data_IF_217622672220
#
_entry.id   IF_217622672220
#
_cell.length_a   1.000
_cell.length_b   1.000
_cell.length_c   1.000
_cell.angle_alpha   90.00
_cell.angle_beta   90.00
_cell.angle_gamma   90.00
#
_symmetry.space_group_name_H-M   'P 1'
#
loop_
_entity.id
_entity.type
_entity.pdbx_description
1 polymer ?
#
# COMPACT_ATOMS: atom_id res chain seq x y z
N UNK A 1 -19.81 5.89 -65.40
CA UNK A 1 -21.48 6.80 -65.34
C UNK A 1 -22.19 6.06 -64.48
N UNK A 2 -22.43 5.85 -63.34
CA UNK A 2 -23.52 4.76 -62.47
C UNK A 2 -24.28 5.64 -61.53
N UNK A 3 -25.20 5.62 -61.16
CA UNK A 3 -26.69 6.64 -61.21
C UNK A 3 -26.90 7.14 -60.15
N UNK A 4 -27.41 8.12 -59.53
CA UNK A 4 -28.00 8.32 -58.41
C UNK A 4 -29.17 7.23 -57.90
N UNK A 5 -29.41 6.79 -57.34
CA UNK A 5 -31.05 6.81 -56.03
C UNK A 5 -31.27 7.74 -55.02
N UNK A 6 -32.13 8.06 -54.33
CA UNK A 6 -32.44 9.04 -53.85
C UNK A 6 -33.00 8.52 -52.16
N UNK A 7 -33.30 9.03 -51.25
CA UNK A 7 -34.02 8.78 -49.93
C UNK A 7 -34.92 8.04 -49.49
N UNK A 8 -34.87 7.37 -48.45
CA UNK A 8 -35.65 7.32 -47.62
C UNK A 8 -35.60 7.83 -46.22
N UNK A 9 -36.35 8.81 -45.54
CA UNK A 9 -35.92 9.56 -44.73
C UNK A 9 -37.43 9.33 -43.57
N UNK A 10 -37.26 8.30 -42.04
CA UNK A 10 -38.35 7.95 -41.31
C UNK A 10 -37.99 8.46 -39.84
N UNK A 11 -39.03 10.21 -39.57
CA UNK A 11 -38.64 10.29 -38.29
C UNK A 11 -40.07 9.34 -37.58
N UNK A 12 -39.68 8.86 -36.26
CA UNK A 12 -40.22 8.26 -35.44
C UNK A 12 -40.16 9.15 -34.12
N UNK A 13 -41.10 9.86 -34.13
CA UNK A 13 -41.73 10.76 -32.70
C UNK A 13 -42.67 10.01 -32.25
N UNK A 14 -41.95 10.14 -30.75
CA UNK A 14 -43.00 9.38 -29.45
C UNK A 14 -42.86 10.31 -28.33
N UNK A 15 -43.77 11.30 -28.20
CA UNK A 15 -43.59 11.68 -26.47
C UNK A 15 -44.75 11.06 -26.31
N UNK A 16 -46.06 11.57 -24.97
CA UNK A 16 -44.84 11.43 -23.68
C UNK A 16 -45.13 10.04 -22.57
N UNK A 17 -45.37 9.86 -21.27
CA UNK A 17 -45.27 11.31 -20.43
C UNK A 17 -44.52 10.94 -19.06
N UNK A 18 -43.49 11.70 -18.51
CA UNK A 18 -42.90 11.68 -17.27
C UNK A 18 -43.65 12.42 -16.15
N UNK A 19 -43.84 11.60 -15.20
CA UNK A 19 -44.68 11.93 -13.70
C UNK A 19 -43.69 12.06 -12.65
N UNK A 20 -42.86 13.06 -12.45
CA UNK A 20 -41.98 13.45 -11.23
C UNK A 20 -42.17 14.75 -11.04
N UNK A 21 -42.64 14.72 -9.44
CA UNK A 21 -42.87 15.93 -8.49
C UNK A 21 -43.66 15.30 -7.37
N UNK A 22 -42.65 15.46 -6.10
CA UNK A 22 -43.13 14.92 -5.06
C UNK A 22 -41.62 15.41 -3.93
N UNK A 23 -41.29 16.45 -3.80
CA UNK A 23 -40.05 16.86 -2.76
C UNK A 23 -40.97 18.14 -1.90
N UNK A 24 -41.69 18.19 -0.63
CA UNK A 24 -42.21 19.23 0.11
C UNK A 24 -41.79 18.98 1.67
N UNK A 25 -40.38 19.23 1.90
CA UNK A 25 -40.09 19.96 2.66
C UNK A 25 -40.49 20.21 4.25
N UNK A 26 -39.60 20.28 5.47
CA UNK A 26 -40.74 19.83 6.58
C UNK A 26 -41.01 20.91 7.26
N UNK A 27 -42.15 21.39 8.25
CA UNK A 27 -42.41 22.51 9.12
C UNK A 27 -42.45 21.99 10.65
N UNK A 28 -42.06 22.72 11.40
CA UNK A 28 -41.90 22.89 12.50
C UNK A 28 -43.35 23.11 12.83
N UNK A 29 -43.23 23.55 14.28
CA UNK A 29 -44.44 23.39 15.41
C UNK A 29 -46.11 22.98 15.37
N UNK A 30 -46.18 22.02 16.59
CA UNK A 30 -46.57 22.41 17.41
C UNK A 30 -48.37 22.57 17.52
N UNK A 31 -48.88 21.78 18.18
CA UNK A 31 -50.22 21.57 19.44
C UNK A 31 -51.56 22.19 18.83
N UNK A 32 -52.37 20.79 18.67
CA UNK A 32 -53.19 20.85 20.28
C UNK A 32 -54.31 19.83 20.02
N UNK A 33 -54.13 19.14 20.96
CA UNK A 33 -55.49 18.85 21.64
C UNK A 33 -56.34 17.67 20.46
N UNK A 34 -56.86 16.20 21.13
CA UNK A 34 -57.83 16.23 22.17
C UNK A 34 -58.15 14.74 23.07
N UNK A 35 -57.80 14.45 23.90
CA UNK A 35 -58.21 13.30 25.05
C UNK A 35 -57.70 11.82 24.65
N UNK A 36 -57.38 10.89 25.58
CA UNK A 36 -57.31 10.71 27.10
C UNK A 36 -56.41 9.59 27.24
N UNK A 37 -56.65 9.07 28.60
CA UNK A 37 -56.37 9.90 30.07
C UNK A 37 -55.16 9.02 31.26
N UNK A 38 -55.24 9.55 32.33
CA UNK A 38 -54.68 8.67 33.22
C UNK A 38 -53.55 8.17 33.36
N UNK A 39 -52.36 8.61 34.32
CA UNK A 39 -52.61 8.27 35.31
C UNK A 39 -50.74 9.52 36.30
N UNK A 40 -51.20 10.61 37.23
CA UNK A 40 -50.28 10.42 38.39
C UNK A 40 -48.60 10.55 38.08
N UNK A 41 -48.60 11.49 38.98
CA UNK A 41 -46.76 12.12 39.43
C UNK A 41 -45.87 12.51 39.01
N UNK A 42 -45.65 13.73 39.42
CA UNK A 42 -44.57 14.63 40.14
C UNK A 42 -43.36 13.98 40.57
N UNK A 43 -42.14 14.53 40.81
CA UNK A 43 -41.66 15.62 40.49
C UNK A 43 -39.97 16.05 40.27
N UNK A 44 -39.74 17.21 39.65
CA UNK A 44 -38.46 17.74 39.95
C UNK A 44 -36.52 16.76 39.96
N UNK A 45 -35.65 17.70 39.67
CA UNK A 45 -35.43 18.98 39.36
C UNK A 45 -33.84 19.01 39.05
N UNK A 46 -33.59 20.31 38.33
CA UNK A 46 -31.87 20.39 37.81
C UNK A 46 -31.39 19.58 36.59
N UNK A 47 -30.41 20.28 35.88
CA UNK A 47 -29.26 20.72 36.11
C UNK A 47 -28.62 21.84 35.01
N UNK A 48 -28.41 22.91 34.78
CA UNK A 48 -27.63 23.75 33.72
C UNK A 48 -26.51 23.07 33.34
N UNK A 49 -26.49 23.04 31.85
CA UNK A 49 -24.60 23.88 31.41
C UNK A 49 -25.20 24.01 30.32
N UNK A 50 -24.08 25.33 30.35
CA UNK A 50 -23.96 26.20 29.07
C UNK A 50 -22.40 25.80 28.53
N UNK A 51 -21.86 26.12 27.68
CA UNK A 51 -20.56 26.96 27.13
C UNK A 51 -20.38 27.25 26.07
N UNK A 52 -20.65 28.87 25.48
CA UNK A 52 -20.30 29.08 24.44
C UNK A 52 -18.44 29.93 24.44
N UNK A 53 -18.09 29.46 23.83
CA UNK A 53 -17.04 30.93 23.88
C UNK A 53 -16.01 30.39 22.41
N UNK A 54 -16.10 31.55 21.62
CA UNK A 54 -15.37 31.97 20.55
C UNK A 54 -13.72 32.58 20.78
N UNK A 55 -13.16 32.13 20.55
CA UNK A 55 -11.52 33.13 20.46
C UNK A 55 -10.32 32.57 19.18
N UNK A 56 -10.45 33.80 19.07
CA UNK A 56 -9.04 33.90 18.08
C UNK A 56 -7.93 35.04 18.67
N UNK A 57 -6.86 35.12 18.97
CA UNK A 57 -6.07 36.11 18.48
C UNK A 57 -4.63 35.97 18.67
N UNK A 58 -3.87 36.38 18.34
CA UNK A 58 -2.10 36.38 17.50
C UNK A 58 -1.27 36.77 18.72
N UNK A 59 -0.44 36.81 18.39
CA UNK A 59 1.14 37.24 18.82
C UNK A 59 1.52 37.48 20.39
N UNK A 60 2.48 37.01 21.10
CA UNK A 60 4.02 37.26 21.64
C UNK A 60 5.32 36.84 21.33
N UNK A 61 6.35 38.05 21.19
CA UNK A 61 7.58 37.19 21.10
C UNK A 61 7.94 37.49 22.58
N UNK A 62 8.34 36.22 22.71
CA UNK A 62 9.89 36.65 23.89
C UNK A 62 10.81 35.96 23.55
N UNK A 63 11.96 36.34 23.67
CA UNK A 63 13.65 35.84 23.76
C UNK A 63 13.86 35.61 25.21
N UNK A 64 14.77 34.44 25.70
CA UNK A 64 15.93 34.52 26.53
C UNK A 64 16.42 32.88 26.00
N UNK A 65 17.83 32.69 26.11
CA UNK A 65 18.97 32.81 26.43
C UNK A 65 18.88 31.39 27.23
N UNK A 66 19.49 30.38 26.82
CA UNK A 66 20.62 29.16 26.96
C UNK A 66 20.42 28.86 28.55
N UNK A 67 20.40 27.23 28.96
CA UNK A 67 21.55 26.64 29.11
C UNK A 67 21.79 25.32 28.64
N UNK A 68 23.37 25.13 28.96
CA UNK A 68 24.70 23.64 28.11
C UNK A 68 24.61 23.16 29.19
N UNK A 69 23.24 22.05 29.30
CA UNK A 69 24.13 20.97 30.21
C UNK A 69 25.24 19.68 29.29
N UNK A 70 26.76 20.19 29.66
CA UNK A 70 28.22 18.90 29.24
C UNK A 70 27.29 18.32 30.29
N UNK A 71 27.57 17.08 30.23
CA UNK A 71 27.53 15.65 30.87
C UNK A 71 28.84 14.65 30.42
N UNK A 72 30.08 15.09 30.98
CA UNK A 72 31.39 14.60 30.40
C UNK A 72 31.63 13.64 32.08
N UNK A 73 31.32 12.71 31.69
CA UNK A 73 31.85 11.44 32.94
C UNK A 73 32.29 10.10 32.07
N UNK A 74 33.67 10.18 32.02
CA UNK A 74 34.80 9.23 31.48
C UNK A 74 34.43 7.92 32.68
N UNK A 75 34.59 6.44 31.72
CA UNK A 75 34.46 5.38 32.07
C UNK A 75 35.57 4.65 30.80
N UNK A 76 36.73 4.60 31.10
CA UNK A 76 37.43 3.87 30.19
C UNK A 76 37.90 1.96 30.96
N UNK A 77 37.15 1.27 30.61
CA UNK A 77 38.06 -0.14 30.32
C UNK A 77 37.48 -1.01 29.15
N UNK A 78 37.93 -1.34 28.40
CA UNK A 78 38.21 -3.05 27.90
C UNK A 78 36.70 -4.14 28.28
N UNK A 79 36.32 -4.74 27.60
CA UNK A 79 35.93 -5.69 26.89
C UNK A 79 35.61 -6.39 25.87
N UNK A 80 36.28 -7.34 24.93
CA UNK A 80 35.52 -8.36 24.03
C UNK A 80 34.78 -7.50 22.86
N UNK A 81 35.92 -7.92 21.72
CA UNK A 81 35.10 -7.59 20.38
C UNK A 81 34.60 -8.59 19.94
N UNK A 82 33.31 -9.15 19.72
CA UNK A 82 33.26 -10.21 19.68
C UNK A 82 33.15 -10.83 17.53
N UNK A 83 34.46 -10.59 17.31
CA UNK A 83 34.34 -11.33 16.04
C UNK A 83 34.79 -12.77 16.07
N UNK A 84 33.86 -13.52 15.72
CA UNK A 84 33.93 -14.65 15.89
C UNK A 84 34.73 -15.45 14.20
N UNK A 85 35.67 -15.78 14.04
CA UNK A 85 36.88 -16.15 13.31
C UNK A 85 36.34 -17.62 12.66
N UNK A 86 36.44 -18.16 11.51
CA UNK A 86 37.30 -18.72 10.91
C UNK A 86 37.27 -18.93 9.43
N UNK A 87 38.15 -19.24 8.41
CA UNK A 87 39.70 -20.31 8.56
C UNK A 87 40.87 -19.32 8.20
N UNK A 88 42.16 -19.23 8.62
CA UNK A 88 43.36 -19.33 7.62
C UNK A 88 44.07 -21.05 8.00
N UNK A 89 44.79 -21.83 7.36
CA UNK A 89 45.65 -22.67 7.09
C UNK A 89 46.50 -22.25 6.18
N UNK A 90 47.97 -22.03 6.29
CA UNK A 90 49.11 -22.21 5.43
C UNK A 90 49.84 -23.67 5.17
N UNK A 91 50.88 -23.27 4.64
CA UNK A 91 52.14 -24.29 4.16
C UNK A 91 51.92 -25.04 2.75
N UNK A 92 52.65 -25.09 1.75
CA UNK A 92 53.55 -25.06 1.83
C UNK A 92 54.75 -25.80 0.46
N UNK A 93 55.58 -24.62 -0.25
CA UNK A 93 56.33 -25.08 -1.12
C UNK A 93 56.77 -26.64 -1.30
N UNK A 94 56.35 -26.77 -2.62
CA UNK A 94 57.91 -27.16 -3.79
C UNK A 94 57.47 -27.35 -5.06
N UNK A 95 58.60 -26.75 -5.59
CA UNK A 95 58.94 -27.13 -6.59
C UNK A 95 58.81 -28.05 -8.53
N UNK A 96 58.62 -27.29 -9.07
CA UNK A 96 58.15 -27.84 -10.75
C UNK A 96 58.86 -29.64 -11.24
N UNK A 97 57.79 -29.89 -11.91
CA UNK A 97 58.19 -30.44 -13.11
C UNK A 97 57.11 -30.32 -14.51
N UNK A 98 57.72 -29.99 -15.81
CA UNK A 98 56.26 -29.47 -16.76
C UNK A 98 56.02 -31.07 -17.52
N UNK A 99 54.71 -30.80 -18.26
CA UNK A 99 54.41 -31.22 -19.03
C UNK A 99 52.81 -30.33 -19.85
N UNK A 100 52.80 -30.14 -21.15
CA UNK A 100 51.43 -29.47 -21.73
C UNK A 100 49.85 -30.20 -21.94
N UNK A 101 49.13 -29.78 -21.47
CA UNK A 101 48.11 -29.90 -22.61
C UNK A 101 46.92 -28.87 -22.68
N UNK A 102 46.57 -28.30 -23.65
CA UNK A 102 45.47 -27.03 -23.46
C UNK A 102 44.37 -27.62 -23.35
N UNK A 103 43.48 -26.73 -22.74
CA UNK A 103 42.61 -26.86 -22.51
C UNK A 103 41.57 -24.98 -22.41
N UNK A 104 40.11 -24.75 -22.86
CA UNK A 104 40.04 -23.11 -22.53
C UNK A 104 40.05 -22.55 -21.52
N UNK A 105 40.08 -21.19 -21.50
CA UNK A 105 39.92 -20.40 -20.09
C UNK A 105 38.36 -20.14 -19.93
N UNK A 106 37.66 -21.12 -19.09
CA UNK A 106 36.39 -20.95 -18.65
C UNK A 106 36.14 -20.28 -17.64
N UNK A 107 36.02 -18.75 -17.74
CA UNK A 107 35.90 -18.05 -16.46
C UNK A 107 34.79 -17.66 -15.95
N UNK A 108 34.30 -18.87 -15.44
CA UNK A 108 32.90 -18.84 -14.83
C UNK A 108 33.13 -18.12 -12.68
N UNK A 109 32.36 -16.90 -13.32
CA UNK A 109 32.75 -15.83 -12.19
C UNK A 109 31.48 -16.21 -11.38
N UNK A 110 31.83 -17.50 -10.59
CA UNK A 110 30.90 -18.23 -9.25
C UNK A 110 30.82 -17.48 -8.41
N UNK A 111 30.30 -15.52 -8.11
CA UNK A 111 29.54 -15.05 -6.78
C UNK A 111 29.06 -16.12 -6.13
N UNK A 112 29.70 -16.12 -5.05
CA UNK A 112 28.91 -16.96 -4.40
C UNK A 112 27.15 -16.68 -3.86
N UNK A 113 26.12 -17.25 -4.09
CA UNK A 113 25.04 -17.24 -3.99
C UNK A 113 24.39 -17.26 -2.77
N UNK A 114 24.68 -16.53 -1.96
CA UNK A 114 24.10 -15.90 -0.69
C UNK A 114 22.36 -16.27 -0.99
N UNK A 115 21.80 -17.18 -0.25
CA UNK A 115 20.38 -17.18 -0.59
C UNK A 115 19.93 -16.25 0.52
N UNK A 116 19.10 -15.19 -0.41
CA UNK A 116 18.79 -14.05 0.20
C UNK A 116 17.21 -14.62 1.09
N UNK A 117 17.13 -14.48 2.43
CA UNK A 117 16.25 -15.03 3.42
C UNK A 117 15.50 -14.68 2.94
N UNK A 118 14.30 -16.04 2.95
CA UNK A 118 12.85 -15.60 2.81
C UNK A 118 12.06 -15.49 3.43
N UNK A 119 11.16 -14.12 3.26
CA UNK A 119 9.92 -13.60 4.83
C UNK A 119 8.89 -14.01 4.49
N UNK A 120 7.46 -13.78 4.87
CA UNK A 120 6.31 -13.28 5.10
C UNK A 120 6.26 -11.78 5.03
N UNK A 121 5.74 -11.03 4.16
CA UNK A 121 4.94 -9.53 4.61
C UNK A 121 3.42 -9.41 6.02
N UNK A 122 3.87 -8.86 7.08
CA UNK A 122 2.62 -8.54 7.48
C UNK A 122 2.48 -7.39 7.60
N UNK A 123 1.33 -6.82 8.23
CA UNK A 123 1.21 -5.39 8.49
C UNK A 123 0.89 -5.00 9.77
N UNK A 124 1.93 -3.93 9.30
CA UNK A 124 2.39 -2.80 10.62
C UNK A 124 1.47 -1.55 11.10
N UNK A 125 0.49 -1.22 11.95
CA UNK A 125 -0.66 -0.40 11.82
C UNK A 125 -1.43 -0.86 11.36
N UNK A 126 -2.65 0.63 10.95
CA UNK A 126 -3.58 -0.01 10.45
C UNK A 126 -4.55 -1.03 11.15
N UNK A 127 -5.84 -1.06 10.27
CA UNK A 127 -6.94 -1.72 10.65
C UNK A 127 -6.74 -3.20 10.71
N UNK A 128 -5.62 -4.07 10.39
CA UNK A 128 -5.57 -5.58 10.30
C UNK A 128 -3.80 -5.70 10.81
N UNK A 129 -3.51 -5.06 12.22
CA UNK A 129 -1.84 -4.55 12.83
C UNK A 129 -1.43 -7.02 13.16
N UNK A 130 -0.72 -7.50 12.56
CA UNK A 130 0.24 -8.70 12.57
C UNK A 130 -0.87 -9.84 11.39
N UNK A 131 -1.47 -9.17 10.18
CA UNK A 131 -2.25 -10.23 9.60
C UNK A 131 -1.04 -10.33 8.13
N UNK A 132 -1.14 -11.69 8.00
CA UNK A 132 -0.16 -12.02 6.83
C UNK A 132 -0.66 -11.68 5.62
N UNK A 133 0.47 -11.27 4.89
CA UNK A 133 0.15 -10.79 3.15
C UNK A 133 -0.22 -11.97 2.19
N UNK A 134 -1.10 -11.81 1.69
CA UNK A 134 -1.99 -13.31 1.66
C UNK A 134 -2.45 -13.18 -0.29
N UNK A 135 -2.50 -14.14 -1.13
CA UNK A 135 -2.91 -14.35 -2.52
C UNK A 135 -2.93 -15.58 -3.26
N UNK A 136 -3.63 -15.67 -4.43
CA UNK A 136 -3.19 -16.81 -4.88
C UNK A 136 -1.94 -17.16 -5.71
N UNK A 137 -1.12 -15.82 -5.65
CA UNK A 137 0.28 -15.74 -6.21
C UNK A 137 -0.11 -16.02 -7.79
N UNK A 138 -1.11 -16.01 -8.05
CA UNK A 138 -1.21 -16.41 -10.20
C UNK A 138 -0.83 -14.75 -10.35
N UNK A 139 -0.64 -14.41 -11.38
CA UNK A 139 -0.20 -12.57 -12.16
C UNK A 139 -1.70 -12.13 -12.10
N UNK A 140 -2.19 -11.05 -11.87
CA UNK A 140 -3.16 -10.15 -10.95
C UNK A 140 -3.90 -10.29 -10.28
N UNK A 141 -3.42 -11.03 -9.53
CA UNK A 141 -4.30 -10.90 -8.02
C UNK A 141 -3.93 -10.28 -7.22
N UNK A 142 -4.60 -9.58 -6.59
CA UNK A 142 -4.21 -8.38 -5.73
C UNK A 142 -4.20 -9.01 -4.35
N UNK A 143 -2.50 -8.48 -3.83
CA UNK A 143 -2.56 -9.42 -2.33
C UNK A 143 -3.52 -8.78 -1.12
N UNK A 144 -4.19 -9.52 -0.61
CA UNK A 144 -4.79 -8.68 0.66
C UNK A 144 -4.17 -9.62 2.01
N UNK A 145 -4.97 -8.80 3.06
CA UNK A 145 -4.87 -9.09 4.69
C UNK A 145 -6.60 -9.73 4.71
N UNK A 146 -6.17 -11.06 5.63
CA UNK A 146 -7.34 -11.48 6.41
C UNK A 146 -8.60 -12.16 4.65
N UNK A 147 -8.27 -12.46 4.00
CA UNK A 147 -9.27 -12.73 2.81
C UNK A 147 -10.13 -13.86 3.67
N UNK A 148 -11.53 -13.98 3.38
CA UNK A 148 -12.82 -14.28 3.70
C UNK A 148 -12.59 -15.64 2.58
N UNK A 149 -11.95 -15.48 1.44
CA UNK A 149 -12.33 -16.31 0.20
C UNK A 149 -10.87 -17.27 -0.25
N UNK A 150 -11.61 -18.60 -0.39
CA UNK A 150 -10.75 -19.94 -0.85
C UNK A 150 -9.75 -19.78 -1.28
N UNK A 151 -8.84 -20.11 -1.55
CA UNK A 151 -7.57 -20.95 -2.58
C UNK A 151 -6.48 -19.92 -2.24
N UNK A 152 -6.12 -18.76 -1.35
CA UNK A 152 -5.14 -17.61 -0.90
C UNK A 152 -4.50 -18.98 -0.28
N UNK A 153 -3.24 -18.25 -0.27
CA UNK A 153 -2.07 -18.69 0.79
C UNK A 153 -1.50 -17.70 1.22
N UNK A 154 -0.25 -17.52 2.39
CA UNK A 154 0.96 -16.79 2.47
C UNK A 154 1.53 -17.00 1.56
N UNK A 155 2.13 -15.05 1.21
CA UNK A 155 3.27 -15.06 0.27
C UNK A 155 4.55 -15.00 0.90
N UNK A 156 5.36 -16.10 0.40
CA UNK A 156 6.77 -15.95 0.77
C UNK A 156 7.96 -15.21 0.14
N UNK A 157 8.24 -14.34 0.22
CA UNK A 157 8.95 -13.18 -0.36
C UNK A 157 10.68 -13.06 -0.77
N UNK A 158 11.43 -13.09 -1.33
CA UNK A 158 12.63 -12.67 -0.90
C UNK A 158 12.94 -11.04 -1.84
N UNK A 159 14.12 -10.46 -1.46
CA UNK A 159 14.48 -8.87 -1.99
C UNK A 159 15.61 -9.21 -3.12
N UNK A 160 15.23 -9.45 -4.48
CA UNK A 160 16.22 -9.60 -5.47
C UNK A 160 17.21 -8.34 -5.59
N UNK A 161 18.23 -8.48 -4.88
CA UNK A 161 19.40 -7.28 -4.82
C UNK A 161 19.95 -6.78 -6.04
N UNK A 162 19.61 -7.15 -7.34
CA UNK A 162 19.98 -6.44 -8.53
C UNK A 162 19.26 -5.42 -9.24
N UNK A 163 17.79 -5.87 -8.27
CA UNK A 163 16.53 -4.90 -8.82
C UNK A 163 15.87 -3.87 -7.98
N UNK A 164 16.11 -4.77 -6.53
CA UNK A 164 15.85 -4.46 -5.58
C UNK A 164 13.85 -4.77 -5.39
N UNK A 165 13.48 -5.60 -6.48
CA UNK A 165 12.34 -6.27 -6.56
C UNK A 165 12.16 -7.04 -5.33
N UNK A 166 10.58 -7.47 -4.86
CA UNK A 166 10.46 -8.56 -4.45
C UNK A 166 9.83 -9.50 -4.69
N UNK A 167 10.53 -10.64 -4.74
CA UNK A 167 10.04 -11.92 -5.52
C UNK A 167 10.16 -12.73 -4.64
N UNK A 168 8.39 -13.04 -5.09
CA UNK A 168 7.74 -14.48 -4.27
C UNK A 168 8.43 -15.43 -4.92
N UNK A 169 8.13 -16.53 -4.06
CA UNK A 169 8.47 -18.42 -4.28
C UNK A 169 8.39 -18.66 -5.45
N UNK A 170 7.39 -18.44 -5.83
CA UNK A 170 7.17 -18.95 -7.89
C UNK A 170 7.69 -18.08 -8.55
N UNK A 171 8.90 -17.39 -8.31
CA UNK A 171 9.65 -16.70 -9.16
C UNK A 171 8.83 -15.43 -10.05
N UNK A 172 7.62 -15.01 -9.35
CA UNK A 172 7.26 -13.95 -9.47
C UNK A 172 7.40 -12.53 -8.79
N UNK A 173 6.67 -11.60 -8.93
CA UNK A 173 7.03 -10.07 -8.54
C UNK A 173 5.64 -9.65 -7.59
N UNK A 174 5.86 -8.87 -6.35
CA UNK A 174 5.06 -7.91 -6.04
C UNK A 174 5.26 -6.79 -6.62
N UNK A 175 3.90 -6.24 -7.58
CA UNK A 175 3.58 -4.77 -8.46
C UNK A 175 2.91 -4.00 -8.22
N UNK A 176 2.73 -3.08 -8.62
CA UNK A 176 1.86 -2.07 -8.59
C UNK A 176 0.48 -2.19 -9.95
N UNK A 177 -0.50 -2.19 -9.92
CA UNK A 177 -1.42 -2.12 -11.06
C UNK A 177 -2.80 -0.94 -10.84
N UNK A 178 -1.83 0.16 -12.00
CA UNK A 178 -3.19 0.94 -12.23
C UNK A 178 -4.27 1.01 -12.11
N UNK A 179 -4.91 2.36 -11.46
CA UNK A 179 -6.33 2.58 -11.51
C UNK A 179 -6.57 3.46 -11.71
N UNK A 180 -7.90 4.11 -11.72
CA UNK A 180 -8.63 5.21 -11.44
C UNK A 180 -8.72 6.43 -10.13
N UNK A 181 -7.73 5.49 -9.38
CA UNK A 181 -7.12 6.21 -8.01
C UNK A 181 -5.92 5.32 -7.59
N UNK A 182 -5.99 4.99 -6.62
CA UNK A 182 -4.65 4.48 -5.60
C UNK A 182 -4.37 3.51 -6.20
N UNK A 183 -2.78 2.88 -7.16
CA UNK A 183 -2.89 1.56 -7.88
C UNK A 183 -2.77 0.38 -7.13
N UNK A 184 -3.41 -0.66 -7.46
CA UNK A 184 -3.92 -1.86 -6.43
C UNK A 184 -2.53 -2.54 -6.53
N UNK A 185 -1.78 -3.10 -4.97
CA UNK A 185 -0.91 -3.97 -5.06
C UNK A 185 -0.98 -5.67 -5.77
N UNK A 186 -0.70 -6.31 -6.81
CA UNK A 186 -0.87 -6.80 -6.94
C UNK A 186 0.58 -7.92 -7.21
N UNK A 187 0.15 -9.27 -7.85
CA UNK A 187 1.16 -10.38 -8.65
C UNK A 187 1.78 -9.95 -9.72
N UNK A 188 2.94 -9.69 -10.41
CA UNK A 188 3.36 -9.96 -11.71
C UNK A 188 4.32 -10.83 -12.10
N UNK A 189 4.38 -11.27 -13.29
CA UNK A 189 5.01 -12.04 -13.94
C UNK A 189 6.81 -11.14 -14.49
N UNK A 190 5.54 -9.87 -15.41
CA UNK A 190 6.30 -8.88 -16.11
C UNK A 190 5.67 -7.81 -16.33
N UNK A 191 6.47 -6.69 -16.66
CA UNK A 191 5.58 -5.29 -16.20
C UNK A 191 4.81 -5.10 -18.13
N UNK A 192 4.05 -4.14 -18.28
CA UNK A 192 2.92 -4.08 -18.86
C UNK A 192 2.59 -2.53 -19.19
N UNK A 193 1.49 -2.03 -20.20
CA UNK A 193 1.17 -0.80 -19.98
C UNK A 193 0.09 -1.01 -18.54
N UNK A 194 0.35 0.19 -17.60
CA UNK A 194 -0.41 0.10 -16.26
C UNK A 194 0.15 -1.23 -15.01
N UNK A 195 1.05 -1.60 -15.45
CA UNK A 195 1.68 -3.16 -14.70
C UNK A 195 3.02 -2.82 -14.46
N UNK A 196 3.34 -2.24 -13.27
CA UNK A 196 4.97 -1.97 -13.38
C UNK A 196 5.41 -2.93 -11.75
N UNK A 197 6.86 -2.96 -11.93
CA UNK A 197 7.68 -3.92 -10.79
C UNK A 197 7.33 -2.60 -9.74
N UNK A 198 7.55 -2.88 -8.80
CA UNK A 198 8.13 -2.43 -6.94
C UNK A 198 9.35 -2.44 -6.77
N UNK A 199 10.05 -1.56 -6.49
CA UNK A 199 11.39 -1.71 -5.77
C UNK A 199 11.35 -1.28 -4.32
N UNK A 200 11.85 -2.08 -3.46
CA UNK A 200 11.61 -1.93 -2.18
C UNK A 200 13.02 -2.39 -1.61
N UNK A 201 13.04 -1.44 -0.50
CA UNK A 201 14.65 -1.83 0.80
C UNK A 201 13.72 -1.96 1.83
N UNK A 202 14.42 -2.72 2.73
CA UNK A 202 14.45 -2.75 4.27
C UNK A 202 14.75 -2.39 5.41
N UNK A 203 13.64 -1.57 6.27
CA UNK A 203 14.64 -0.82 6.45
C UNK A 203 15.27 -0.91 7.92
N UNK A 204 15.14 -0.51 9.27
CA UNK A 204 16.30 -1.46 10.37
C UNK A 204 15.38 -1.15 11.09
N UNK A 205 14.44 -1.27 10.90
CA UNK A 205 13.15 -1.62 11.90
C UNK A 205 11.80 -2.50 11.78
N UNK A 206 12.91 -3.71 10.63
CA UNK A 206 12.05 -4.71 9.92
C UNK A 206 10.94 -4.52 8.80
N UNK A 207 10.37 -3.30 8.42
CA UNK A 207 9.51 -2.39 7.95
C UNK A 207 10.13 -2.81 6.17
N UNK A 208 8.70 -2.68 4.97
CA UNK A 208 9.52 -2.77 3.92
C UNK A 208 9.36 -0.81 3.59
N UNK A 209 9.93 -0.53 2.75
CA UNK A 209 9.83 0.84 2.49
C UNK A 209 10.21 0.68 0.36
N UNK A 210 8.52 0.79 0.18
CA UNK A 210 8.61 0.24 -1.43
C UNK A 210 7.98 1.88 -1.97
N UNK A 211 8.48 1.70 -3.41
CA UNK A 211 8.07 3.01 -4.34
C UNK A 211 8.07 2.11 -5.65
N UNK A 212 7.02 2.79 -6.73
CA UNK A 212 7.05 2.65 -8.35
C UNK A 212 6.32 3.80 -8.79
N UNK A 213 6.17 4.37 -10.22
CA UNK A 213 5.74 5.15 -10.90
C UNK A 213 4.27 5.15 -10.56
N UNK A 214 3.90 6.54 -10.45
CA UNK A 214 2.42 6.74 -10.97
C UNK A 214 1.64 6.55 -11.65
N UNK A 215 0.67 6.38 -11.57
CA UNK A 215 -0.50 6.44 -13.26
C UNK A 215 -1.39 6.07 -13.02
N UNK A 216 -2.05 6.32 -14.11
CA UNK A 216 -3.66 6.27 -13.91
C UNK A 216 -4.40 4.84 -15.01
N UNK A 217 -5.54 4.14 -14.63
CA UNK A 217 -6.17 3.56 -15.87
C UNK A 217 -7.67 3.57 -15.89
N UNK A 218 -8.25 4.18 -16.51
CA UNK A 218 -9.60 4.27 -16.43
C UNK A 218 -10.44 4.31 -18.29
N UNK A 219 -11.60 4.27 -18.15
CA UNK A 219 -12.33 4.24 -19.69
C UNK A 219 -12.72 5.50 -20.12
N UNK A 220 -12.27 6.11 -20.90
CA UNK A 220 -13.12 7.40 -21.50
C UNK A 220 -14.76 6.94 -22.16
N UNK A 221 -15.03 8.73 -22.15
CA UNK A 221 -16.28 8.96 -22.65
C UNK A 221 -17.31 7.95 -23.95
N UNK A 222 -16.03 7.14 -24.70
CA UNK A 222 -16.44 6.58 -25.52
C UNK A 222 -16.34 4.65 -25.49
N UNK A 223 -15.59 4.86 -23.74
CA UNK A 223 -15.04 3.54 -23.49
C UNK A 223 -14.02 2.74 -24.06
N UNK A 224 -13.48 3.39 -24.19
CA UNK A 224 -11.77 2.80 -24.38
C UNK A 224 -10.47 3.04 -23.31
N UNK A 225 -9.93 1.94 -22.81
CA UNK A 225 -8.81 1.85 -22.22
C UNK A 225 -7.66 2.72 -22.54
N UNK A 226 -7.95 3.80 -21.44
CA UNK A 226 -6.47 4.81 -21.34
C UNK A 226 -5.60 4.62 -20.09
N UNK A 227 -4.67 4.59 -20.18
CA UNK A 227 -3.54 4.34 -19.19
C UNK A 227 -2.61 5.43 -19.88
N UNK A 228 -2.09 5.75 -18.98
CA UNK A 228 -0.71 6.53 -19.10
C UNK A 228 -0.02 6.35 -17.37
N UNK A 229 1.30 6.89 -17.39
CA UNK A 229 2.24 7.70 -15.86
C UNK A 229 2.19 8.88 -16.01
N UNK A 230 1.78 9.48 -14.97
CA UNK A 230 2.19 10.75 -14.26
C UNK A 230 3.16 11.34 -14.12
N UNK A 231 4.48 10.71 -14.58
CA UNK A 231 5.56 10.49 -14.32
C UNK A 231 6.34 11.10 -12.48
N UNK A 232 4.98 11.13 -11.69
CA UNK A 232 5.81 11.51 -10.09
C UNK A 232 5.64 9.37 -10.11
N UNK A 233 5.73 9.25 -8.44
CA UNK A 233 6.06 8.19 -7.81
C UNK A 233 4.73 7.92 -6.70
N UNK A 234 4.42 6.88 -6.43
CA UNK A 234 4.04 6.29 -5.25
C UNK A 234 4.77 5.56 -4.72
N UNK A 235 4.67 5.43 -3.18
CA UNK A 235 5.64 4.96 -2.15
C UNK A 235 4.78 4.90 -0.57
N UNK A 236 3.49 4.85 -0.43
CA UNK A 236 2.65 4.91 0.69
C UNK A 236 1.59 3.62 0.33
N UNK A 237 1.73 2.90 1.15
CA UNK A 237 0.70 1.62 0.88
C UNK A 237 -0.30 2.05 2.13
N UNK A 238 -1.42 1.19 1.69
CA UNK A 238 -3.11 1.51 2.49
C UNK A 238 -3.94 0.29 2.19
N UNK A 239 -4.40 -0.14 2.72
CA UNK A 239 -5.77 -0.62 2.41
C UNK A 239 -7.30 -0.66 2.66
N UNK A 240 -7.98 -0.72 1.87
CA UNK A 240 -9.55 -0.93 2.42
C UNK A 240 -10.33 -2.33 2.48
N UNK A 241 -11.68 -2.31 3.35
CA UNK A 241 -12.21 -3.50 3.25
C UNK A 241 -13.32 -3.85 2.11
N UNK A 242 -12.86 -4.70 1.20
CA UNK A 242 -13.97 -4.71 0.41
C UNK A 242 -14.52 -5.82 -0.03
N UNK A 243 -15.48 -6.77 1.82
CA UNK A 243 -16.51 -7.13 1.85
C UNK A 243 -15.76 -8.60 1.85
N UNK A 244 -14.87 -9.00 1.20
CA UNK A 244 -13.81 -10.06 1.76
C UNK A 244 -12.70 -10.23 2.13
N UNK A 245 -12.17 -9.30 2.94
CA UNK A 245 -11.04 -9.07 2.96
C UNK A 245 -10.44 -7.84 3.20
N UNK A 246 -9.11 -7.54 3.58
CA UNK A 246 -8.45 -5.66 3.47
C UNK A 246 -7.88 -6.05 1.94
N UNK A 247 -7.93 -5.23 1.03
CA UNK A 247 -7.35 -5.64 -0.31
C UNK A 247 -5.84 -4.08 -0.12
N UNK A 248 -4.33 -4.57 -0.72
CA UNK A 248 -3.92 -3.82 -0.85
C UNK A 248 -3.68 -2.82 -1.97
N UNK A 249 -3.64 -1.76 -1.70
CA UNK A 249 -3.05 -0.62 -2.54
C UNK A 249 -1.73 0.31 -2.46
N UNK A 250 -1.07 0.68 -3.11
CA UNK A 250 -0.21 1.93 -3.16
C UNK A 250 -0.56 3.45 -3.74
N UNK A 251 0.05 4.36 -3.18
CA UNK A 251 -0.56 5.77 -3.11
C UNK A 251 0.54 6.74 -2.88
N UNK A 252 0.50 8.16 -2.99
CA UNK A 252 1.16 8.92 -2.64
C UNK A 252 0.57 9.07 -1.24
N UNK A 253 1.46 9.86 -0.48
CA UNK A 253 1.35 10.52 0.78
C UNK A 253 0.20 11.21 0.92
N UNK A 254 -0.56 11.12 2.16
CA UNK A 254 -1.77 11.77 2.33
C UNK A 254 -2.84 11.77 1.71
N UNK A 255 -3.28 10.12 1.22
CA UNK A 255 -4.39 10.23 0.71
C UNK A 255 -5.73 10.31 1.66
N UNK A 256 -6.55 11.13 1.41
CA UNK A 256 -7.85 11.08 2.03
C UNK A 256 -8.95 10.66 1.47
N UNK A 257 -9.77 10.13 2.12
CA UNK A 257 -11.22 9.29 1.43
C UNK A 257 -10.98 8.52 1.09
N UNK A 258 -12.13 7.53 0.80
CA UNK A 258 -12.42 6.46 0.25
C UNK A 258 -12.43 5.51 0.61
N UNK A 259 -12.27 5.69 2.23
CA UNK A 259 -11.82 4.27 3.08
C UNK A 259 -10.40 3.73 3.30
N UNK A 260 -9.27 4.30 2.01
CA UNK A 260 -8.12 4.05 2.56
C UNK A 260 -7.29 4.25 3.65
N UNK A 261 -7.26 3.10 4.31
CA UNK A 261 -6.34 3.24 5.84
C UNK A 261 -4.53 2.82 5.62
N UNK A 262 -4.00 4.05 5.88
CA UNK A 262 -2.43 3.82 5.83
C UNK A 262 -1.93 2.71 6.58
N UNK A 263 -1.37 1.56 6.09
CA UNK A 263 -0.41 0.28 6.63
C UNK A 263 1.01 0.52 6.30
N UNK A 264 1.26 0.19 6.91
CA UNK A 264 3.15 -0.49 7.30
C UNK A 264 3.50 -1.81 6.78
N UNK A 265 4.26 -2.21 6.04
CA UNK A 265 4.42 -3.46 5.72
C UNK A 265 5.80 -3.96 6.54
N UNK A 266 5.49 -4.65 7.30
CA UNK A 266 6.51 -5.54 8.14
C UNK A 266 7.07 -6.73 7.88
N UNK A 267 8.53 -7.44 8.31
CA UNK A 267 8.90 -8.73 7.76
C UNK A 267 8.89 -9.82 8.76
N UNK A 268 8.51 -10.98 8.93
CA UNK A 268 8.54 -12.19 9.38
C UNK A 268 9.31 -12.89 8.90
N UNK A 269 10.53 -13.39 9.67
CA UNK A 269 11.55 -14.51 8.89
C UNK A 269 10.75 -15.87 8.77
N UNK A 270 10.86 -16.40 7.36
CA UNK A 270 10.58 -17.88 7.53
C UNK A 270 11.80 -18.74 8.11
N UNK A 271 11.73 -19.56 9.40
CA UNK A 271 12.50 -20.58 9.76
C UNK A 271 12.16 -21.92 8.68
#
# INVERSE_FOLDING_TARGET
MHAKSLLSLALGLLAADAVVAGLCRPRSSDTSSAVSSTASSISASSTTESLSSTMSHSTTETTSTTESLTLTTSLSSDLSSTSTTFFTTTSSDSTAIKTSTSAPTSTSSTAPYDPIPTFKVVAVGGPVPGAELKSTGQTGNILTFNPTYSGTRVLSFSLEHSTSRLRESNGKYMCLYFSGGLSTVTVCGSESDGIKYLTCTVMPDLTLSCSGPDGHRYFDDEGEEVIYETGGTVDHFYVTWQGQGYYSYIGGANVVGGGFIPVKYGLEQVN
#
